data_IF_755973419383
#
_entry.id   IF_755973419383
#
_cell.length_a   1.000
_cell.length_b   1.000
_cell.length_c   1.000
_cell.angle_alpha   90.00
_cell.angle_beta   90.00
_cell.angle_gamma   90.00
#
_symmetry.space_group_name_H-M   'P 1'
#
loop_
_entity.id
_entity.type
_entity.pdbx_description
1 polymer ?
#
# COMPACT_ATOMS: atom_id res chain seq x y z
N UNK A 1 -14.06 28.98 -27.71
CA UNK A 1 -13.94 27.76 -26.56
C UNK A 1 -13.29 26.81 -27.03
N UNK A 2 -12.26 26.57 -26.53
CA UNK A 2 -11.09 25.23 -26.48
C UNK A 2 -11.98 24.39 -26.25
N UNK A 3 -12.35 23.13 -27.06
CA UNK A 3 -13.16 21.86 -26.51
C UNK A 3 -11.94 21.15 -26.23
N UNK A 4 -11.76 20.54 -24.68
CA UNK A 4 -10.93 19.45 -24.37
C UNK A 4 -11.39 18.20 -25.19
N UNK A 5 -10.11 17.07 -25.43
CA UNK A 5 -10.22 16.33 -25.73
C UNK A 5 -10.02 15.09 -24.61
N UNK A 6 -10.72 14.06 -24.34
CA UNK A 6 -11.14 13.06 -23.59
C UNK A 6 -10.49 11.99 -24.02
N UNK A 7 -9.15 11.30 -23.51
CA UNK A 7 -8.78 10.44 -24.02
C UNK A 7 -9.10 9.14 -23.48
N UNK A 8 -9.02 8.85 -21.97
CA UNK A 8 -10.13 7.89 -21.26
C UNK A 8 -11.34 8.40 -20.13
N UNK A 9 -12.12 7.99 -19.98
CA UNK A 9 -12.44 8.37 -18.98
C UNK A 9 -13.04 7.15 -18.13
N UNK A 10 -13.38 6.76 -16.74
CA UNK A 10 -13.62 5.76 -15.90
C UNK A 10 -14.18 5.97 -14.38
N UNK A 11 -15.11 4.82 -13.69
CA UNK A 11 -15.63 5.33 -12.42
C UNK A 11 -15.06 3.62 -11.62
N UNK A 12 -14.32 4.07 -10.77
CA UNK A 12 -13.99 2.98 -9.52
C UNK A 12 -14.73 3.47 -8.28
N UNK A 13 -15.30 1.91 -8.01
CA UNK A 13 -15.85 1.56 -6.73
C UNK A 13 -14.46 2.12 -5.62
N UNK A 14 -15.36 3.11 -4.43
CA UNK A 14 -13.77 3.60 -3.53
C UNK A 14 -13.98 2.21 -2.42
N UNK A 15 -12.67 2.19 -2.52
CA UNK A 15 -12.73 1.13 -1.26
C UNK A 15 -12.90 1.79 0.30
N UNK A 16 -14.38 1.33 0.71
CA UNK A 16 -14.53 1.92 2.02
C UNK A 16 -13.86 0.75 2.88
N UNK A 17 -13.09 1.36 3.50
CA UNK A 17 -12.34 0.44 5.19
C UNK A 17 -13.15 1.31 5.97
N UNK A 18 -12.99 0.58 7.15
CA UNK A 18 -13.55 0.20 8.26
C UNK A 18 -12.06 0.55 9.84
N UNK A 19 -12.39 1.12 10.09
CA UNK A 19 -11.04 1.72 10.69
C UNK A 19 -11.60 1.42 12.14
N UNK A 20 -12.87 1.38 12.31
CA UNK A 20 -12.92 1.47 13.88
C UNK A 20 -12.97 -0.63 13.98
N UNK A 21 -13.20 -1.37 13.11
CA UNK A 21 -13.16 -2.69 13.19
C UNK A 21 -12.07 -2.98 12.89
N UNK A 22 -11.16 -2.32 12.30
CA UNK A 22 -9.36 -2.45 12.33
C UNK A 22 -8.69 -2.41 13.73
N UNK A 23 -9.26 -1.14 14.46
CA UNK A 23 -8.84 -1.05 15.62
C UNK A 23 -9.40 -2.31 17.07
N UNK A 24 -10.49 -2.82 16.59
CA UNK A 24 -10.97 -3.72 17.35
C UNK A 24 -9.71 -5.00 16.91
N UNK A 25 -9.80 -5.18 15.65
CA UNK A 25 -8.70 -6.56 15.74
C UNK A 25 -7.74 -6.29 15.69
N UNK A 26 -7.14 -5.36 15.91
CA UNK A 26 -5.95 -4.91 16.44
C UNK A 26 -5.59 -5.40 17.78
N UNK A 27 -6.66 -4.57 18.09
CA UNK A 27 -6.91 -4.91 20.07
C UNK A 27 -6.56 -6.21 20.58
N UNK A 28 -7.45 -7.43 19.64
CA UNK A 28 -7.45 -8.92 19.89
C UNK A 28 -6.49 -9.55 19.61
N UNK A 29 -6.08 -8.78 18.16
CA UNK A 29 -5.23 -9.96 17.68
C UNK A 29 -3.26 -9.53 17.72
N UNK A 30 -3.40 -8.44 17.60
CA UNK A 30 -2.01 -7.75 17.54
C UNK A 30 -1.15 -8.11 18.97
N UNK A 31 -0.29 -9.41 19.10
CA UNK A 31 0.17 -9.01 20.15
C UNK A 31 1.31 -7.93 20.52
N UNK A 32 1.14 -7.39 22.10
CA UNK A 32 1.75 -6.45 22.66
C UNK A 32 3.08 -6.50 23.31
N UNK A 33 3.65 -8.05 22.71
CA UNK A 33 4.80 -8.59 23.76
C UNK A 33 5.85 -8.10 23.27
N UNK A 34 6.90 -7.86 23.88
CA UNK A 34 8.61 -7.58 23.35
C UNK A 34 9.00 -8.79 22.68
N UNK A 35 8.39 -9.08 21.76
CA UNK A 35 9.52 -10.27 21.55
C UNK A 35 9.89 -9.99 19.80
N UNK A 36 10.81 -10.40 19.22
CA UNK A 36 11.81 -10.36 18.11
C UNK A 36 10.44 -9.96 16.80
N UNK A 37 11.01 -9.24 16.04
CA UNK A 37 9.52 -9.01 14.78
C UNK A 37 10.61 -8.89 13.66
N UNK A 38 12.34 -8.93 14.00
CA UNK A 38 12.70 -8.86 12.23
C UNK A 38 12.72 -10.13 11.53
N UNK A 39 12.24 -9.45 10.22
CA UNK A 39 12.34 -10.20 9.09
C UNK A 39 12.71 -9.57 8.02
N UNK A 40 13.16 -10.60 7.07
CA UNK A 40 13.38 -10.00 5.64
C UNK A 40 12.48 -9.54 4.57
N UNK A 41 12.59 -8.69 4.06
CA UNK A 41 11.20 -7.77 2.79
C UNK A 41 10.69 -8.93 2.23
N UNK A 42 11.21 -10.22 1.89
CA UNK A 42 10.41 -11.12 1.33
C UNK A 42 9.51 -12.36 2.33
N UNK A 43 9.87 -11.95 3.37
CA UNK A 43 8.93 -12.52 4.58
C UNK A 43 7.99 -11.72 4.63
N UNK A 44 8.37 -9.89 5.14
CA UNK A 44 7.18 -9.08 5.08
C UNK A 44 6.07 -9.33 4.19
N UNK A 45 7.04 -9.07 2.95
CA UNK A 45 5.43 -9.02 2.00
C UNK A 45 4.71 -9.88 1.99
N UNK A 46 5.58 -11.24 2.12
CA UNK A 46 4.69 -12.32 2.38
C UNK A 46 3.93 -12.91 3.40
N UNK A 47 4.25 -12.18 3.85
CA UNK A 47 3.40 -12.66 5.52
C UNK A 47 2.10 -11.54 5.35
N UNK A 48 2.18 -10.28 5.17
CA UNK A 48 1.84 -9.20 5.62
C UNK A 48 1.17 -8.57 4.44
N UNK A 49 1.33 -9.06 2.99
CA UNK A 49 0.80 -8.24 2.11
C UNK A 49 -0.63 -8.92 1.33
N UNK A 50 -1.51 -8.78 0.72
CA UNK A 50 -2.18 -9.59 0.54
C UNK A 50 -2.66 -8.94 -1.12
N UNK A 51 -3.24 -9.81 -2.01
CA UNK A 51 -3.86 -9.14 -3.19
C UNK A 51 -4.83 -8.20 -2.20
N UNK A 52 -5.56 -7.36 -2.74
CA UNK A 52 -6.56 -6.32 -2.49
C UNK A 52 -6.11 -5.24 -1.63
N UNK A 53 -5.31 -5.69 -1.16
CA UNK A 53 -4.51 -5.11 0.53
C UNK A 53 -4.66 -3.06 0.30
N UNK A 54 -4.69 -2.77 1.01
CA UNK A 54 -4.60 -0.90 0.95
C UNK A 54 -3.65 -1.13 2.34
N UNK A 55 -2.65 -0.26 1.06
CA UNK A 55 -0.67 -0.42 1.37
C UNK A 55 -0.98 1.51 1.51
N UNK A 56 -0.75 2.00 2.74
CA UNK A 56 -0.71 3.21 3.76
C UNK A 56 1.22 2.99 3.98
N UNK A 57 2.14 4.22 3.42
CA UNK A 57 2.95 4.71 4.06
C UNK A 57 3.34 6.30 3.98
N UNK A 58 4.80 6.48 4.75
CA UNK A 58 4.93 7.49 5.27
C UNK A 58 6.36 7.58 4.35
N UNK A 59 6.29 9.27 3.35
CA UNK A 59 8.04 9.39 2.89
C UNK A 59 7.91 10.93 2.52
N UNK A 60 9.00 11.42 2.23
CA UNK A 60 9.61 12.70 2.03
C UNK A 60 9.58 13.01 0.30
N UNK A 61 9.01 12.70 -0.15
CA UNK A 61 8.75 12.27 -1.97
C UNK A 61 10.28 11.13 -2.27
N UNK A 62 11.50 11.42 -2.37
CA UNK A 62 12.37 10.46 -3.01
C UNK A 62 13.12 9.83 -1.42
N UNK A 63 13.17 10.53 -0.09
CA UNK A 63 13.67 9.92 0.70
C UNK A 63 12.66 9.37 1.98
N UNK A 64 13.44 8.33 2.44
CA UNK A 64 12.88 7.82 3.87
C UNK A 64 11.34 6.57 3.52
N UNK A 65 11.30 6.96 2.06
CA UNK A 65 10.11 6.28 2.02
C UNK A 65 10.52 4.07 1.82
N UNK A 66 9.96 3.65 1.83
CA UNK A 66 9.76 2.15 2.14
C UNK A 66 10.06 1.17 0.80
N UNK A 67 11.34 1.80 -0.05
CA UNK A 67 11.80 1.17 -1.38
C UNK A 67 11.83 -0.15 -1.42
N UNK A 68 12.75 -0.99 -0.55
CA UNK A 68 13.22 -1.83 -0.74
C UNK A 68 11.42 -2.72 -1.01
N UNK A 69 10.78 -2.30 0.23
CA UNK A 69 9.35 -3.29 0.56
C UNK A 69 8.88 -3.13 -0.67
N UNK A 70 8.81 -1.88 -1.35
CA UNK A 70 7.73 -1.53 -2.84
C UNK A 70 8.35 -2.38 -3.78
N UNK A 71 9.97 -2.43 -4.06
CA UNK A 71 10.32 -3.52 -4.74
C UNK A 71 10.02 -5.00 -4.62
N UNK A 72 9.57 -5.57 -3.38
CA UNK A 72 9.66 -6.47 -3.05
C UNK A 72 7.90 -6.91 -3.69
N UNK A 73 7.17 -6.21 -3.27
CA UNK A 73 5.43 -6.22 -3.56
C UNK A 73 5.42 -6.36 -4.93
N UNK A 74 6.78 -6.05 -5.93
CA UNK A 74 6.26 -5.91 -7.44
C UNK A 74 6.84 -7.33 -7.88
N UNK A 75 8.45 -7.71 -6.73
CA UNK A 75 8.54 -8.84 -6.90
C UNK A 75 8.17 -10.22 -7.25
N UNK A 76 7.24 -10.09 -5.82
CA UNK A 76 5.94 -10.83 -5.64
C UNK A 76 4.51 -10.91 -6.71
N UNK A 77 4.47 -9.66 -7.06
CA UNK A 77 3.02 -9.80 -8.15
C UNK A 77 2.42 -9.26 -7.41
N UNK A 78 2.33 -8.95 -6.15
CA UNK A 78 0.98 -8.20 -5.35
C UNK A 78 -0.18 -7.75 -6.83
N UNK A 79 -1.60 -7.74 -6.53
CA UNK A 79 -1.78 -6.96 -7.68
C UNK A 79 -3.75 -6.72 -7.01
N UNK A 80 -4.22 -5.86 -7.44
CA UNK A 80 -5.41 -5.42 -7.06
C UNK A 80 -5.42 -4.39 -5.92
N UNK A 81 -4.07 -3.78 -5.74
CA UNK A 81 -3.63 -2.82 -4.46
C UNK A 81 -3.91 -1.57 -4.15
N UNK A 82 -4.52 -1.65 -3.32
CA UNK A 82 -5.10 0.41 -3.12
C UNK A 82 -4.12 0.94 -1.93
N UNK A 83 -3.39 2.60 -2.89
CA UNK A 83 -2.39 2.93 -2.35
C UNK A 83 -2.80 4.05 -2.16
N UNK A 84 -2.37 4.61 -1.05
CA UNK A 84 -2.56 5.63 -0.16
C UNK A 84 -1.06 6.65 -0.87
N UNK A 85 -1.30 7.03 -1.48
CA UNK A 85 -0.23 8.25 -2.25
C UNK A 85 -0.36 9.93 -1.17
N UNK A 86 0.25 10.30 -0.30
CA UNK A 86 0.77 11.22 0.57
C UNK A 86 2.31 11.39 0.14
N UNK A 87 2.41 12.33 -0.61
CA UNK A 87 3.92 12.74 -0.74
C UNK A 87 5.02 11.80 -1.31
N UNK A 88 4.49 10.70 -1.83
CA UNK A 88 4.99 9.62 -2.48
C UNK A 88 5.02 9.76 -3.88
N UNK A 89 4.77 10.41 -5.09
CA UNK A 89 5.03 10.65 -6.22
C UNK A 89 5.24 9.75 -7.29
N UNK A 90 6.55 9.54 -6.98
CA UNK A 90 7.27 8.71 -8.08
C UNK A 90 7.43 7.16 -7.65
N UNK A 91 6.89 6.80 -6.48
CA UNK A 91 7.21 5.81 -5.96
C UNK A 91 5.71 5.00 -6.00
N UNK A 92 4.69 5.65 -5.77
CA UNK A 92 3.45 4.86 -6.07
C UNK A 92 3.41 4.28 -7.36
N UNK A 93 3.68 5.15 -8.31
CA UNK A 93 3.68 4.84 -9.97
C UNK A 93 4.12 3.52 -10.07
N UNK A 94 5.45 2.64 -9.62
CA UNK A 94 5.97 2.53 -9.94
C UNK A 94 5.10 0.49 -9.34
N UNK A 95 4.15 1.05 -9.21
CA UNK A 95 3.45 0.02 -8.75
C UNK A 95 2.09 -0.20 -9.37
N UNK A 96 1.81 1.37 -10.09
CA UNK A 96 0.96 1.36 -11.57
C UNK A 96 1.41 0.18 -12.79
N UNK A 97 1.12 -1.41 -13.01
CA UNK A 97 1.60 -1.47 -14.24
C UNK A 97 0.34 -3.22 -14.39
#
# INVERSE_FOLDING_TARGET
MTTVDVLTEGRGEYLKVDPDGFRDWVHENKSRALVPKLMSEKEAVEKLVADGDYLWYECNYLQRGPASLIREVIRQKKKELWVGAKFTWVTAALLVG
#
